data_IF_996883947281
#
_entry.id   IF_996883947281
#
_cell.length_a   1.000
_cell.length_b   1.000
_cell.length_c   1.000
_cell.angle_alpha   90.00
_cell.angle_beta   90.00
_cell.angle_gamma   90.00
#
_symmetry.space_group_name_H-M   'P 1'
#
loop_
_entity.id
_entity.type
_entity.pdbx_description
1 polymer ?
#
# COMPACT_ATOMS: atom_id res chain seq x y z
N UNK A 1 -5.45 9.71 9.83
CA UNK A 1 -5.05 9.51 8.40
C UNK A 1 -4.65 10.81 7.91
N UNK A 2 -3.56 10.86 7.29
CA UNK A 2 -3.13 12.57 6.84
C UNK A 2 -3.04 12.48 5.17
N UNK A 3 -3.90 13.06 4.53
CA UNK A 3 -4.12 12.83 3.11
C UNK A 3 -3.99 14.07 2.36
N UNK A 4 -2.73 13.41 1.34
CA UNK A 4 -2.08 14.63 0.43
C UNK A 4 -2.13 14.50 -0.79
N UNK A 5 -3.11 14.86 -1.46
CA UNK A 5 -3.63 15.09 -2.95
C UNK A 5 -3.13 15.68 -4.22
N UNK A 6 -3.29 15.23 -5.38
CA UNK A 6 -2.43 15.45 -6.57
C UNK A 6 -0.98 15.51 -5.94
N UNK A 7 -0.33 14.66 -5.24
CA UNK A 7 1.01 14.43 -5.26
C UNK A 7 2.09 13.66 -5.41
N UNK A 8 3.41 14.84 -6.44
CA UNK A 8 4.10 13.69 -7.26
C UNK A 8 4.87 12.64 -6.45
N UNK A 9 4.72 12.44 -5.40
CA UNK A 9 5.44 10.87 -4.62
C UNK A 9 5.31 9.89 -5.71
N UNK A 10 3.90 9.27 -5.12
CA UNK A 10 3.18 8.40 -6.03
C UNK A 10 3.57 8.46 -8.03
N UNK A 11 3.01 9.42 -8.17
CA UNK A 11 3.75 9.29 -9.38
C UNK A 11 4.95 9.66 -10.19
N UNK A 12 5.68 9.70 -9.33
CA UNK A 12 7.64 9.44 -9.57
C UNK A 12 7.77 7.60 -9.49
N UNK A 13 7.16 7.20 -8.88
CA UNK A 13 7.17 5.58 -8.32
C UNK A 13 6.41 4.45 -9.62
N UNK A 14 4.97 5.14 -10.40
CA UNK A 14 4.42 5.28 -11.18
C UNK A 14 3.15 4.21 -10.48
N UNK A 15 2.53 4.53 -9.09
CA UNK A 15 1.82 4.03 -8.30
C UNK A 15 0.64 4.88 -8.21
N UNK A 16 -0.78 4.88 -7.76
CA UNK A 16 -2.29 5.41 -7.54
C UNK A 16 -1.91 6.36 -6.45
N UNK A 17 -1.53 5.42 -5.28
CA UNK A 17 -0.97 6.07 -3.66
C UNK A 17 0.03 5.40 -3.59
N UNK A 18 0.59 5.69 -2.49
CA UNK A 18 1.68 5.54 -1.18
C UNK A 18 0.98 5.90 0.20
N UNK A 19 1.47 4.65 1.16
CA UNK A 19 1.41 4.84 2.79
C UNK A 19 2.53 4.68 3.33
N UNK A 20 2.59 5.71 4.42
CA UNK A 20 4.07 5.91 4.97
C UNK A 20 3.41 5.96 6.38
N UNK A 21 3.24 5.19 7.34
CA UNK A 21 2.81 5.26 8.66
C UNK A 21 0.96 5.80 8.56
N UNK A 22 1.11 7.35 9.26
CA UNK A 22 -0.13 7.97 9.24
C UNK A 22 -0.55 8.88 7.99
N UNK A 23 0.73 8.79 7.07
CA UNK A 23 0.04 9.81 5.66
C UNK A 23 0.05 8.69 4.55
N UNK A 24 -0.71 9.54 3.80
CA UNK A 24 -1.33 8.67 2.49
C UNK A 24 -0.97 10.09 1.31
N UNK A 25 -0.23 9.08 0.31
CA UNK A 25 0.60 10.34 -0.76
C UNK A 25 -0.53 9.47 -1.90
N UNK A 26 -1.91 10.56 -2.95
CA UNK A 26 -2.55 10.38 -3.62
C UNK A 26 -2.25 10.97 -4.91
N UNK A 27 -1.72 10.46 -6.11
CA UNK A 27 -1.60 11.06 -7.25
C UNK A 27 -2.62 12.17 -7.65
N UNK A 28 -4.10 11.41 -8.06
CA UNK A 28 -5.44 12.45 -7.97
C UNK A 28 -5.61 12.89 -7.20
N UNK A 29 -6.37 14.34 -7.34
CA UNK A 29 -7.01 15.02 -6.49
C UNK A 29 -8.09 14.60 -5.91
N UNK A 30 -8.83 13.82 -6.39
CA UNK A 30 -10.04 13.48 -5.85
C UNK A 30 -9.87 12.05 -5.82
N UNK A 31 -9.46 11.27 -5.02
CA UNK A 31 -9.50 10.00 -4.98
C UNK A 31 -10.50 9.27 -4.35
N UNK A 32 -11.07 8.05 -5.21
CA UNK A 32 -12.32 7.32 -4.89
C UNK A 32 -12.14 6.78 -3.18
N UNK A 33 -13.64 6.28 -3.19
CA UNK A 33 -13.57 6.25 -1.94
C UNK A 33 -13.11 4.91 -1.74
N UNK A 34 -13.11 4.10 -2.84
CA UNK A 34 -12.29 2.04 -2.79
C UNK A 34 -11.06 2.76 -2.64
N UNK A 35 -10.90 3.34 -3.53
CA UNK A 35 -9.10 3.64 -3.11
C UNK A 35 -8.63 4.19 -1.79
N UNK A 36 -9.34 5.62 -1.07
CA UNK A 36 -9.04 5.76 0.10
C UNK A 36 -8.90 4.78 1.55
N UNK A 37 -10.10 3.45 1.20
CA UNK A 37 -10.30 2.24 2.40
C UNK A 37 -9.39 1.30 1.72
N UNK A 38 -8.77 1.34 0.45
CA UNK A 38 -7.40 0.41 0.36
C UNK A 38 -6.23 1.20 1.33
N UNK A 39 -5.99 2.88 0.83
CA UNK A 39 -5.00 2.96 1.60
C UNK A 39 -5.51 2.99 3.23
N UNK A 40 -6.21 3.20 3.77
CA UNK A 40 -6.86 3.38 5.04
C UNK A 40 -6.69 2.11 5.82
N UNK A 41 -6.53 1.19 5.30
CA UNK A 41 -6.14 -0.51 5.92
C UNK A 41 -4.58 -0.52 5.91
N UNK A 42 -3.68 -0.28 5.24
CA UNK A 42 -2.51 -0.18 5.42
C UNK A 42 -2.05 1.43 6.63
N UNK A 43 -2.70 2.17 6.64
CA UNK A 43 -2.94 2.94 7.89
C UNK A 43 -3.06 2.18 9.33
N UNK A 44 -4.17 1.41 9.17
CA UNK A 44 -4.25 0.23 10.42
C UNK A 44 -3.31 -0.77 10.38
N UNK A 45 -2.87 -1.00 9.57
CA UNK A 45 -1.70 -2.33 9.51
C UNK A 45 0.00 -1.30 10.22
N UNK A 46 -0.13 -0.85 9.74
CA UNK A 46 1.08 0.69 10.37
C UNK A 46 0.71 0.38 12.10
N UNK A 47 -0.33 0.95 12.06
CA UNK A 47 -0.52 1.09 13.90
C UNK A 47 -0.45 -0.10 14.37
N UNK A 48 -1.21 -1.65 13.96
CA UNK A 48 -0.72 -2.72 14.34
C UNK A 48 0.47 -3.30 14.45
N UNK A 49 0.98 -3.05 13.35
CA UNK A 49 2.91 -3.80 13.42
C UNK A 49 3.66 -2.95 13.84
N UNK A 50 3.47 -2.04 13.79
CA UNK A 50 4.72 -0.57 13.70
C UNK A 50 5.36 -0.51 12.62
N UNK A 51 5.76 0.87 12.61
CA UNK A 51 6.34 1.56 10.91
C UNK A 51 7.30 0.75 10.59
N UNK A 52 8.41 0.67 11.16
CA UNK A 52 9.62 -0.49 10.92
C UNK A 52 9.13 -1.98 10.89
N UNK A 53 8.13 -2.85 10.93
CA UNK A 53 8.18 -4.06 11.24
C UNK A 53 7.20 -4.38 10.23
N UNK A 54 6.17 -3.11 9.47
CA UNK A 54 5.56 -3.49 8.69
C UNK A 54 6.27 -3.08 7.23
N UNK A 55 7.42 -2.46 7.27
CA UNK A 55 8.24 -1.94 5.76
C UNK A 55 8.95 -3.47 5.91
N UNK A 56 9.33 -4.11 6.91
CA UNK A 56 10.20 -5.32 6.83
C UNK A 56 9.85 -6.44 6.45
N UNK A 57 8.34 -6.55 7.52
CA UNK A 57 7.46 -7.97 6.34
C UNK A 57 7.05 -7.20 5.15
N UNK A 58 6.56 -6.29 4.79
CA UNK A 58 6.65 -5.73 3.30
C UNK A 58 7.30 -6.31 2.29
N UNK A 59 8.48 -5.87 2.43
CA UNK A 59 9.86 -5.90 1.73
C UNK A 59 10.20 -7.69 1.40
N UNK A 60 10.19 -8.42 2.84
CA UNK A 60 10.71 -9.34 2.66
C UNK A 60 9.58 -10.64 2.02
N UNK A 61 8.19 -9.85 1.98
CA UNK A 61 7.14 -10.94 1.46
C UNK A 61 7.53 -10.65 0.05
N UNK A 62 7.82 -9.68 -0.52
CA UNK A 62 8.23 -9.05 -1.96
C UNK A 62 9.01 -10.05 -2.53
N UNK A 63 10.38 -10.29 -1.80
CA UNK A 63 11.40 -10.53 -2.17
C UNK A 63 11.00 -11.86 -2.35
N UNK A 64 10.49 -12.54 -1.19
CA UNK A 64 9.61 -13.98 -1.47
C UNK A 64 9.57 -14.51 -2.61
N UNK A 65 8.44 -13.81 -3.16
CA UNK A 65 7.52 -14.24 -4.04
C UNK A 65 8.31 -14.01 -5.38
N UNK A 66 9.15 -13.18 -5.23
CA UNK A 66 10.14 -13.01 -6.49
C UNK A 66 11.15 -14.24 -6.56
N UNK A 67 11.80 -14.76 -5.57
CA UNK A 67 12.35 -15.85 -5.32
C UNK A 67 11.49 -16.76 -6.40
N UNK A 68 10.02 -17.48 -5.72
CA UNK A 68 9.39 -18.17 -5.95
C UNK A 68 8.96 -18.31 -7.90
N UNK A 69 9.46 -17.30 -8.35
CA UNK A 69 9.76 -16.72 -10.04
C UNK A 69 8.28 -16.19 -10.03
N UNK A 70 7.72 -15.59 -9.33
CA UNK A 70 6.70 -14.24 -9.85
C UNK A 70 7.24 -13.12 -10.26
N UNK A 71 6.11 -12.34 -11.37
CA UNK A 71 6.28 -11.46 -11.54
C UNK A 71 6.34 -10.15 -10.61
N UNK A 72 7.43 -8.94 -10.61
CA UNK A 72 6.46 -8.18 -10.21
C UNK A 72 5.58 -7.47 -9.80
N UNK A 73 4.23 -7.65 -10.71
CA UNK A 73 3.01 -7.35 -10.30
C UNK A 73 2.34 -8.44 -9.68
N UNK A 74 2.99 -9.82 -9.85
CA UNK A 74 2.32 -10.22 -9.52
C UNK A 74 2.91 -10.67 -7.70
N UNK A 75 4.19 -10.31 -7.67
CA UNK A 75 4.87 -10.47 -6.51
C UNK A 75 4.21 -9.45 -5.59
N UNK A 76 3.51 -8.36 -6.49
CA UNK A 76 3.06 -7.17 -5.41
C UNK A 76 1.86 -6.95 -4.42
N UNK A 77 1.09 -7.96 -5.33
CA UNK A 77 -0.19 -8.28 -5.30
C UNK A 77 -0.39 -9.15 -4.44
N UNK A 78 0.60 -10.45 -4.18
CA UNK A 78 0.62 -11.53 -3.44
C UNK A 78 1.05 -11.29 -1.98
N UNK A 79 1.53 -9.63 -1.69
CA UNK A 79 1.84 -9.44 0.12
C UNK A 79 1.07 -9.73 1.11
N UNK A 80 0.66 -10.23 1.89
CA UNK A 80 -0.02 -10.02 2.71
C UNK A 80 -0.85 -9.35 3.51
N UNK A 81 -0.15 -8.14 3.17
CA UNK A 81 -0.89 -6.65 3.61
C UNK A 81 -1.62 -5.97 2.60
N UNK A 82 -1.41 -6.23 0.94
CA UNK A 82 -2.05 -5.66 -0.16
C UNK A 82 -3.25 -6.66 -0.08
N UNK A 83 -3.49 -7.54 0.16
CA UNK A 83 -4.39 -8.57 0.22
C UNK A 83 -5.64 -8.58 1.08
N UNK A 84 -5.28 -7.80 2.33
CA UNK A 84 -5.85 -7.57 3.20
C UNK A 84 -6.56 -6.38 3.04
N UNK A 85 -5.80 -5.24 2.00
CA UNK A 85 -6.12 -3.97 1.93
C UNK A 85 -7.23 -3.69 0.60
N UNK A 86 -7.01 -4.86 -0.29
CA UNK A 86 -8.16 -5.34 -1.41
C UNK A 86 -9.09 -5.73 -0.79
N UNK A 87 -9.42 -6.43 0.47
CA UNK A 87 -10.17 -6.95 1.01
C UNK A 87 -11.24 -5.85 1.15
N UNK A 88 -10.69 -5.24 1.73
CA UNK A 88 -11.37 -3.87 2.85
C UNK A 88 -11.76 -2.62 1.50
N UNK A 89 -11.20 -2.76 0.12
CA UNK A 89 -12.16 -2.18 -0.66
C UNK A 89 -13.66 -2.69 -1.14
N UNK A 90 -13.81 -4.04 -1.00
CA UNK A 90 -14.99 -4.52 -0.98
C UNK A 90 -15.88 -4.42 0.04
N UNK A 91 -15.74 -3.64 1.03
CA UNK A 91 -16.90 -3.26 2.08
C UNK A 91 -17.18 -1.87 2.55
#
# INVERSE_FOLDING_TARGET
>A
MKKHTNHWLPRLIKVNAITFGNHVFFVMKNPSSKLISHEKKHVEQYEQDGFIKFLLRYFYEYLENRMKGMKHHQSYLAISYEVEAREAEGV
#
